data_IF_757195601206
#
_entry.id   IF_757195601206
#
_cell.length_a   1.000
_cell.length_b   1.000
_cell.length_c   1.000
_cell.angle_alpha   90.00
_cell.angle_beta   90.00
_cell.angle_gamma   90.00
#
_symmetry.space_group_name_H-M   'P 1'
#
loop_
_entity.id
_entity.type
_entity.pdbx_description
1 polymer ?
#
# COMPACT_ATOMS: atom_id res chain seq x y z
N UNK A 1 15.40 -18.15 -15.86
CA UNK A 1 14.34 -17.70 -15.34
C UNK A 1 13.34 -16.56 -16.36
N UNK A 2 12.35 -16.88 -15.58
CA UNK A 2 11.39 -15.69 -16.32
C UNK A 2 11.33 -14.55 -15.94
N UNK A 3 11.81 -13.47 -17.25
CA UNK A 3 11.88 -12.07 -16.72
C UNK A 3 10.87 -11.79 -16.51
N UNK A 4 9.77 -12.03 -16.75
CA UNK A 4 8.49 -11.45 -16.11
C UNK A 4 8.01 -12.02 -15.13
N UNK A 5 8.67 -12.56 -14.19
CA UNK A 5 8.17 -13.24 -12.76
C UNK A 5 8.93 -12.40 -12.32
N UNK A 6 8.05 -11.63 -11.42
CA UNK A 6 8.30 -10.31 -10.90
C UNK A 6 7.30 -10.17 -9.68
N UNK A 7 7.95 -9.64 -8.74
CA UNK A 7 6.63 -8.91 -7.45
C UNK A 7 6.43 -7.83 -7.97
N UNK A 8 4.86 -7.29 -7.57
CA UNK A 8 4.40 -6.19 -7.73
C UNK A 8 5.79 -5.23 -6.39
N UNK A 9 5.75 -3.76 -7.49
CA UNK A 9 6.67 -3.02 -6.83
C UNK A 9 5.26 -1.78 -5.97
N UNK A 10 6.05 -1.21 -4.86
CA UNK A 10 5.24 -0.54 -4.46
C UNK A 10 6.03 1.32 -4.07
N UNK A 11 5.29 2.25 -5.02
CA UNK A 11 5.66 3.54 -4.19
C UNK A 11 4.78 4.10 -3.30
N UNK A 12 6.09 3.81 -2.26
CA UNK A 12 5.29 4.66 -0.71
C UNK A 12 5.21 5.68 -0.59
N UNK A 13 4.12 6.11 -0.06
CA UNK A 13 3.93 7.12 1.01
C UNK A 13 3.59 7.84 1.88
N UNK A 14 3.44 8.91 3.12
CA UNK A 14 3.23 9.07 3.94
C UNK A 14 2.03 9.70 4.30
N UNK A 15 0.68 9.23 5.15
CA UNK A 15 -0.03 9.98 5.34
C UNK A 15 -0.13 10.11 7.03
N UNK A 16 -0.60 11.26 7.52
CA UNK A 16 -0.90 11.42 8.82
C UNK A 16 -2.93 12.10 8.85
N UNK A 17 -3.11 11.91 9.73
CA UNK A 17 -4.46 11.61 10.53
C UNK A 17 -4.92 12.86 11.53
N UNK A 18 -5.70 13.67 11.20
CA UNK A 18 -5.65 14.95 12.18
C UNK A 18 -6.75 14.73 12.65
N UNK A 19 -7.39 15.04 13.15
CA UNK A 19 -9.35 14.95 13.70
C UNK A 19 -9.90 15.98 13.55
N UNK A 20 -11.22 16.15 13.10
CA UNK A 20 -11.85 17.10 12.88
C UNK A 20 -11.61 17.98 11.39
N UNK A 21 -10.21 17.59 10.92
CA UNK A 21 -10.45 18.09 9.43
C UNK A 21 -10.76 17.68 8.57
N UNK A 22 -11.23 18.20 7.48
CA UNK A 22 -11.18 17.96 5.92
C UNK A 22 -9.83 18.34 4.85
N UNK A 23 -9.06 16.94 4.80
CA UNK A 23 -8.10 16.82 3.69
C UNK A 23 -8.49 16.56 2.42
N UNK A 24 -9.53 16.45 1.94
CA UNK A 24 -9.96 15.52 0.93
C UNK A 24 -9.62 15.90 -0.26
N UNK A 25 -8.91 14.93 -0.71
CA UNK A 25 -8.21 15.37 -2.17
C UNK A 25 -9.53 15.36 -3.47
N UNK A 26 -9.17 16.41 -4.67
CA UNK A 26 -9.98 16.17 -5.36
C UNK A 26 -10.15 14.50 -5.69
N UNK A 27 -10.86 14.19 -6.64
CA UNK A 27 -11.44 12.68 -7.16
C UNK A 27 -10.33 12.45 -8.28
N UNK A 28 -9.30 11.49 -8.46
CA UNK A 28 -8.65 11.09 -8.92
C UNK A 28 -9.03 10.69 -10.52
N UNK A 29 -8.67 11.12 -11.60
CA UNK A 29 -8.94 10.71 -12.84
C UNK A 29 -9.27 9.50 -13.20
N UNK A 30 -7.97 8.78 -12.75
CA UNK A 30 -8.13 6.92 -12.52
C UNK A 30 -8.94 6.59 -11.62
N UNK A 31 -9.65 7.31 -10.74
CA UNK A 31 -10.17 6.70 -9.61
C UNK A 31 -11.00 5.73 -9.70
N UNK A 32 -12.04 5.60 -10.66
CA UNK A 32 -13.11 4.68 -10.92
C UNK A 32 -12.61 3.45 -11.75
N UNK A 33 -10.99 3.48 -12.33
CA UNK A 33 -10.57 2.02 -12.55
C UNK A 33 -10.33 1.33 -11.63
N UNK A 34 -9.51 2.28 -10.83
CA UNK A 34 -8.83 1.45 -9.33
C UNK A 34 -10.06 1.29 -8.39
N UNK A 35 -10.74 1.60 -8.23
CA UNK A 35 -12.20 1.63 -7.14
C UNK A 35 -12.52 0.06 -7.85
N UNK A 36 -12.36 -0.04 -8.66
CA UNK A 36 -13.05 -1.62 -9.70
C UNK A 36 -12.40 -2.70 -9.83
N UNK A 37 -10.79 -2.41 -9.68
CA UNK A 37 -9.70 -2.76 -9.89
C UNK A 37 -9.76 -4.41 -9.37
N UNK A 38 -9.99 -5.87 -9.99
CA UNK A 38 -9.74 -7.00 -9.20
C UNK A 38 -8.46 -7.45 -9.80
N UNK A 39 -7.52 -7.78 -8.81
CA UNK A 39 -5.97 -8.55 -8.99
C UNK A 39 -6.25 -9.84 -9.94
N UNK A 40 -6.15 -9.85 -11.55
CA UNK A 40 -5.50 -11.31 -12.22
C UNK A 40 -4.77 -11.85 -11.43
N UNK A 41 -4.68 -12.72 -10.55
CA UNK A 41 -3.39 -13.43 -9.79
C UNK A 41 -4.15 -14.85 -9.83
N UNK A 42 -3.19 -15.93 -9.65
CA UNK A 42 -3.29 -17.03 -9.20
C UNK A 42 -2.52 -17.71 -7.72
N UNK A 43 -3.23 -18.38 -6.69
CA UNK A 43 -4.47 -17.89 -6.91
C UNK A 43 -4.92 -16.45 -6.42
N UNK A 44 -6.60 -16.65 -6.62
CA UNK A 44 -7.55 -15.52 -6.95
C UNK A 44 -7.15 -14.52 -6.07
N UNK A 45 -6.99 -12.94 -6.25
CA UNK A 45 -7.04 -11.80 -5.59
C UNK A 45 -8.34 -12.07 -4.64
N UNK A 46 -8.97 -11.66 -3.12
CA UNK A 46 -10.13 -12.07 -2.52
C UNK A 46 -11.00 -10.44 -3.19
N UNK A 47 -11.24 -10.09 -4.16
CA UNK A 47 -11.92 -8.77 -4.56
C UNK A 47 -11.20 -7.82 -4.91
N UNK A 48 -12.08 -6.50 -4.76
CA UNK A 48 -11.26 -5.34 -5.00
C UNK A 48 -10.03 -5.11 -4.76
N UNK A 49 -9.16 -4.50 -5.34
CA UNK A 49 -7.64 -3.97 -4.82
C UNK A 49 -8.07 -2.49 -3.63
N UNK A 50 -8.96 -1.92 -4.10
CA UNK A 50 -9.30 -0.72 -2.49
C UNK A 50 -10.36 -1.53 -2.16
N UNK A 51 -10.29 -2.23 -1.02
CA UNK A 51 -10.37 -2.89 0.59
C UNK A 51 -10.10 -3.16 1.01
N UNK A 52 -10.39 -3.57 2.03
CA UNK A 52 -9.86 -4.07 3.89
C UNK A 52 -9.42 -5.07 3.13
N UNK A 53 -9.38 -6.03 2.35
CA UNK A 53 -9.32 -7.69 2.04
C UNK A 53 -8.05 -7.48 1.22
N UNK A 54 -7.11 -8.71 1.91
CA UNK A 54 -6.04 -8.85 1.22
C UNK A 54 -5.95 -10.68 1.73
N UNK A 55 -4.62 -11.07 0.67
CA UNK A 55 -4.86 -12.81 0.74
C UNK A 55 -3.97 -12.62 1.92
N UNK A 56 -3.77 -13.74 2.79
CA UNK A 56 -3.05 -14.02 4.23
C UNK A 56 -1.63 -14.67 3.31
N UNK A 57 -0.24 -14.35 3.18
CA UNK A 57 0.67 -14.87 2.40
C UNK A 57 0.81 -15.99 2.79
N UNK A 58 0.93 -16.66 3.27
CA UNK A 58 1.18 -17.93 4.35
C UNK A 58 0.00 -19.02 3.54
N UNK A 59 -0.86 -18.66 3.46
CA UNK A 59 -2.45 -19.13 3.58
C UNK A 59 -2.97 -19.24 2.55
N UNK A 60 -3.20 -17.90 1.15
CA UNK A 60 -3.66 -17.23 0.57
C UNK A 60 -4.99 -17.21 1.04
N UNK A 61 -5.30 -17.34 1.70
CA UNK A 61 -6.58 -17.36 2.34
C UNK A 61 -6.93 -15.09 2.24
N UNK A 62 -8.78 -15.36 2.07
CA UNK A 62 -8.93 -13.68 2.67
C UNK A 62 -8.81 -13.83 3.77
N UNK A 63 -8.10 -12.38 4.48
CA UNK A 63 -7.96 -11.79 5.30
C UNK A 63 -8.19 -10.54 5.42
N UNK A 64 -9.42 -10.22 6.57
CA UNK A 64 -9.81 -8.57 6.88
C UNK A 64 -8.79 -8.23 7.88
N UNK A 65 -8.17 -6.39 7.50
CA UNK A 65 -7.69 -5.61 8.10
C UNK A 65 -8.57 -4.04 8.29
N UNK A 66 -8.58 -3.49 9.22
CA UNK A 66 -8.96 -2.63 9.06
C UNK A 66 -8.26 -0.63 8.87
N UNK A 67 -8.27 -0.02 8.67
CA UNK A 67 -7.59 1.33 8.63
C UNK A 67 -8.36 2.19 10.01
N UNK A 68 -7.78 2.29 10.96
CA UNK A 68 -8.47 2.75 12.33
C UNK A 68 -7.40 3.99 12.55
N UNK A 69 -7.25 5.39 11.93
CA UNK A 69 -5.74 6.64 12.35
C UNK A 69 -6.47 7.17 13.48
N UNK A 70 -7.76 7.06 13.87
CA UNK A 70 -8.09 7.69 15.35
C UNK A 70 -7.56 7.42 17.06
N UNK A 71 -7.20 5.77 16.50
CA UNK A 71 -6.98 4.83 17.85
C UNK A 71 -8.18 4.55 18.45
N UNK A 72 -9.35 4.15 17.92
CA UNK A 72 -10.45 3.09 18.24
C UNK A 72 -9.84 1.91 18.66
N UNK A 73 -10.00 1.24 19.17
CA UNK A 73 -9.06 0.05 19.79
C UNK A 73 -9.98 -1.27 18.98
N UNK A 74 -9.14 -1.84 18.22
CA UNK A 74 -9.43 -3.22 17.25
C UNK A 74 -8.96 -4.58 17.76
N UNK A 75 -9.05 -5.83 17.86
CA UNK A 75 -8.56 -6.63 17.78
C UNK A 75 -8.29 -7.55 16.13
N UNK A 76 -8.76 -6.49 15.40
CA UNK A 76 -8.49 -6.97 13.83
C UNK A 76 -7.00 -6.07 13.85
N UNK A 77 -6.21 -6.65 12.58
CA UNK A 77 -4.92 -6.59 11.98
C UNK A 77 -5.23 -4.50 11.57
N UNK A 78 -4.96 -3.67 12.13
CA UNK A 78 -4.91 -2.43 11.84
C UNK A 78 -3.77 -1.91 10.85
N UNK A 79 -4.00 -1.51 9.83
CA UNK A 79 -3.04 -0.97 8.79
C UNK A 79 -2.36 0.59 9.03
N UNK A 80 -3.49 1.58 9.75
CA UNK A 80 -2.64 2.42 10.31
C UNK A 80 -1.60 2.10 11.05
N UNK A 81 -1.95 1.17 12.24
CA UNK A 81 -0.42 0.91 13.45
C UNK A 81 0.35 -0.03 12.80
N UNK A 82 0.17 -0.93 11.68
CA UNK A 82 1.38 -1.73 11.25
C UNK A 82 2.65 -0.77 10.92
N UNK A 83 2.63 -0.02 10.21
CA UNK A 83 3.86 0.94 10.13
C UNK A 83 3.54 2.48 10.42
N UNK A 84 2.98 2.70 11.76
CA UNK A 84 3.03 3.81 12.15
C UNK A 84 4.22 3.95 12.49
N UNK A 85 4.89 5.40 11.73
CA UNK A 85 6.02 5.77 12.33
C UNK A 85 6.48 7.14 13.24
N UNK A 86 5.16 7.32 13.11
CA UNK A 86 5.20 9.05 14.39
C UNK A 86 3.84 8.63 15.15
N UNK A 87 3.85 8.35 16.19
CA UNK A 87 2.93 8.36 17.51
C UNK A 87 2.74 9.48 18.16
N UNK A 88 1.69 10.27 17.70
CA UNK A 88 1.64 11.90 18.82
C UNK A 88 1.60 11.92 20.20
N UNK A 89 1.72 11.03 20.87
CA UNK A 89 0.99 10.81 22.02
C UNK A 89 2.59 10.60 22.82
N UNK A 90 3.49 10.26 21.99
CA UNK A 90 4.65 9.90 22.19
C UNK A 90 6.16 11.49 22.38
N UNK A 91 5.03 12.06 22.14
CA UNK A 91 6.12 13.60 21.92
C UNK A 91 4.93 14.30 23.37
N UNK A 92 5.89 15.82 23.20
CA UNK A 92 4.98 17.11 23.81
C UNK A 92 4.00 17.28 23.45
N UNK A 93 3.15 17.69 23.77
CA UNK A 93 1.87 18.15 23.20
C UNK A 93 1.92 19.84 21.96
N UNK A 94 1.74 19.50 20.86
CA UNK A 94 1.75 20.18 19.64
C UNK A 94 2.98 20.36 18.81
N UNK A 95 3.78 19.01 19.56
CA UNK A 95 4.86 18.86 18.69
C UNK A 95 4.24 18.14 16.94
N UNK A 96 3.76 17.47 17.00
CA UNK A 96 3.04 16.88 15.93
C UNK A 96 1.12 17.09 15.83
N UNK A 97 0.91 17.39 14.82
CA UNK A 97 -0.60 17.91 14.84
C UNK A 97 -1.83 16.25 14.63
N UNK A 98 -0.50 15.47 14.34
CA UNK A 98 -1.52 14.11 14.27
C UNK A 98 -0.33 12.95 14.04
N UNK A 99 -0.82 11.59 14.11
CA UNK A 99 0.02 10.46 13.97
C UNK A 99 0.33 10.45 12.53
N UNK A 100 1.22 9.54 12.23
CA UNK A 100 1.87 9.36 10.88
C UNK A 100 1.72 8.13 10.83
N UNK A 101 1.70 7.24 9.26
CA UNK A 101 1.80 6.33 8.97
C UNK A 101 2.36 5.74 7.50
N UNK A 102 3.43 5.29 7.05
CA UNK A 102 3.97 4.76 6.25
C UNK A 102 2.72 3.67 5.41
N UNK A 103 2.45 4.37 3.75
CA UNK A 103 1.48 3.12 3.43
C UNK A 103 2.50 2.91 2.16
N UNK A 104 2.62 1.20 3.02
CA UNK A 104 3.56 0.32 2.02
C UNK A 104 2.42 -1.26 2.34
N UNK A 105 1.16 -1.45 1.78
CA UNK A 105 0.60 -2.20 1.88
C UNK A 105 -0.01 -2.96 0.69
N UNK A 106 -0.58 -4.38 1.13
CA UNK A 106 -1.16 -4.75 -0.47
C UNK A 106 -2.02 -3.65 -0.99
N UNK A 107 -2.58 -2.83 -0.77
CA UNK A 107 -3.18 -2.12 -1.73
C UNK A 107 -2.98 -0.94 -2.28
N UNK A 108 -1.74 -0.59 -2.01
CA UNK A 108 -0.92 -0.08 -3.32
C UNK A 108 0.37 -0.65 -3.73
N UNK A 109 0.06 -1.87 -3.75
CA UNK A 109 1.23 -2.71 -4.30
C UNK A 109 0.93 -2.85 -6.38
N UNK A 110 1.58 -2.49 -6.77
CA UNK A 110 1.13 -1.97 -8.50
C UNK A 110 1.78 -3.39 -9.04
N UNK A 111 0.58 -4.22 -9.67
CA UNK A 111 0.57 -5.23 -10.63
C UNK A 111 0.78 -5.64 -11.75
N UNK A 112 0.50 -4.27 -12.74
CA UNK A 112 -0.04 -4.24 -13.92
C UNK A 112 1.61 -3.77 -15.08
N UNK A 113 2.50 -4.15 -14.13
CA UNK A 113 3.66 -4.30 -15.08
C UNK A 113 5.22 -4.13 -14.23
N UNK A 114 6.01 -4.40 -15.09
CA UNK A 114 7.12 -4.55 -14.79
C UNK A 114 7.94 -2.89 -14.78
N UNK A 115 9.26 -3.21 -13.79
CA UNK A 115 9.55 -1.84 -14.12
C UNK A 115 11.93 -2.03 -13.93
N UNK A 116 11.67 -3.36 -14.11
CA UNK A 116 13.25 -4.11 -14.16
C UNK A 116 13.58 -4.72 -15.58
N UNK A 117 14.88 -3.74 -16.13
CA UNK A 117 14.81 -4.11 -17.54
C UNK A 117 14.30 -3.60 -18.33
N UNK A 118 13.13 -2.56 -18.46
CA UNK A 118 12.82 -2.19 -19.41
C UNK A 118 13.02 -0.73 -20.13
N UNK A 119 12.62 -0.31 -21.08
CA UNK A 119 12.82 1.20 -21.82
C UNK A 119 12.61 2.12 -20.44
N UNK A 120 13.11 3.49 -20.57
CA UNK A 120 12.81 4.30 -19.45
C UNK A 120 11.40 4.86 -19.76
N UNK A 121 10.66 4.56 -20.65
CA UNK A 121 9.29 5.60 -20.89
C UNK A 121 8.20 4.42 -20.77
N UNK A 122 8.49 3.42 -20.44
CA UNK A 122 7.67 1.84 -20.02
C UNK A 122 7.72 1.93 -18.61
N UNK A 123 9.65 2.13 -17.61
CA UNK A 123 9.52 2.40 -16.33
C UNK A 123 8.65 3.74 -15.66
N UNK A 124 8.88 5.03 -16.57
CA UNK A 124 8.10 5.93 -16.12
C UNK A 124 6.58 5.87 -16.06
N UNK A 125 6.22 5.12 -17.46
CA UNK A 125 4.36 4.91 -17.53
C UNK A 125 3.92 4.25 -16.52
N UNK A 126 4.65 2.66 -15.96
CA UNK A 126 4.33 2.48 -14.78
C UNK A 126 4.60 2.71 -13.13
N UNK A 127 5.67 3.53 -13.26
CA UNK A 127 5.80 4.34 -11.63
C UNK A 127 4.42 5.65 -11.68
N UNK A 128 4.22 6.63 -12.70
CA UNK A 128 3.02 7.16 -13.22
C UNK A 128 1.46 6.09 -12.96
N UNK A 129 1.86 5.15 -13.09
CA UNK A 129 0.20 4.60 -12.97
C UNK A 129 0.08 4.33 -11.45
N UNK A 130 1.46 3.43 -10.89
CA UNK A 130 1.18 3.37 -9.37
C UNK A 130 1.24 4.46 -8.07
N UNK A 131 1.74 5.81 -9.19
CA UNK A 131 1.49 6.59 -8.04
C UNK A 131 -0.03 7.30 -8.09
N UNK A 132 -0.82 7.26 -9.32
CA UNK A 132 -2.54 7.01 -9.54
C UNK A 132 -3.08 6.28 -9.10
N UNK A 133 -2.57 5.21 -9.10
CA UNK A 133 -3.29 3.98 -7.53
C UNK A 133 -3.06 4.64 -6.01
N UNK A 134 -2.00 5.42 -5.73
CA UNK A 134 -1.92 5.98 -4.41
C UNK A 134 -2.69 6.95 -4.19
N UNK A 135 -2.84 7.56 -5.00
CA UNK A 135 -4.15 8.85 -4.71
C UNK A 135 -5.63 8.53 -5.17
N UNK A 136 -5.39 7.05 -5.38
CA UNK A 136 -6.98 6.60 -5.74
C UNK A 136 -7.73 6.19 -4.26
N UNK A 137 -6.14 5.16 -3.92
CA UNK A 137 -6.30 4.92 -2.36
C UNK A 137 -6.51 5.56 -1.09
N UNK A 138 -5.74 6.78 -1.11
CA UNK A 138 -5.66 8.31 -0.09
C UNK A 138 -7.36 8.24 -0.82
N UNK A 139 -7.96 8.73 -1.62
CA UNK A 139 -9.33 9.37 -1.86
C UNK A 139 -10.13 7.96 -1.42
N UNK A 140 -9.90 7.32 -1.67
CA UNK A 140 -10.64 5.79 -1.22
C UNK A 140 -10.87 5.96 0.44
N UNK A 141 -9.86 5.79 0.77
CA UNK A 141 -9.45 5.91 2.51
C UNK A 141 -10.84 7.22 3.32
N UNK A 142 -10.14 8.37 2.44
CA UNK A 142 -11.02 9.76 2.81
C UNK A 142 -12.21 9.74 2.53
N UNK A 143 -13.06 9.14 1.58
CA UNK A 143 -14.05 8.73 0.96
C UNK A 143 -15.13 7.54 1.40
N UNK A 144 -14.40 6.54 1.05
CA UNK A 144 -15.40 4.94 1.29
C UNK A 144 -14.89 3.91 2.11
N UNK A 145 -13.48 3.85 2.43
CA UNK A 145 -13.39 3.13 3.32
C UNK A 145 -14.10 3.42 4.66
N UNK A 146 -14.64 1.86 4.97
CA UNK A 146 -15.48 1.31 6.20
C UNK A 146 -14.95 2.41 7.53
N UNK A 147 -15.45 2.46 8.68
CA UNK A 147 -15.05 2.78 9.81
C UNK A 147 -16.01 1.85 10.83
N UNK A 148 -15.18 2.32 12.27
CA UNK A 148 -16.22 1.02 13.55
C UNK A 148 -17.44 1.47 13.68
N UNK A 149 -17.70 3.05 13.71
CA UNK A 149 -18.76 3.87 13.98
C UNK A 149 -19.94 3.50 12.79
N UNK A 150 -19.52 2.46 11.98
CA UNK A 150 -20.88 2.55 10.45
C UNK A 150 -20.52 3.25 9.64
N UNK A 151 -20.12 4.51 9.75
CA UNK A 151 -19.60 5.58 8.65
C UNK A 151 -18.73 5.04 7.80
N UNK A 152 -18.09 5.86 7.04
CA UNK A 152 -17.27 5.78 5.54
C UNK A 152 -16.16 6.86 5.63
N UNK A 153 -15.03 6.80 4.93
CA UNK A 153 -14.06 7.85 5.04
C UNK A 153 -13.77 8.48 6.13
N UNK A 154 -12.29 8.79 6.19
CA UNK A 154 -11.43 9.47 7.37
C UNK A 154 -11.12 10.57 6.97
N UNK A 155 -12.06 11.80 6.41
CA UNK A 155 -11.57 13.29 6.00
C UNK A 155 -10.46 13.63 6.51
N UNK A 156 -9.88 13.59 7.66
CA UNK A 156 -8.74 14.13 8.30
C UNK A 156 -7.43 13.31 7.69
N UNK A 157 -7.26 12.24 6.84
CA UNK A 157 -6.20 11.85 6.67
C UNK A 157 -5.38 12.73 5.24
N UNK A 158 -4.74 13.81 5.85
CA UNK A 158 -3.54 13.79 4.62
C UNK A 158 -2.04 13.11 4.22
N UNK A 159 -1.73 13.73 2.60
CA UNK A 159 -0.42 13.62 2.43
C UNK A 159 0.35 13.83 3.08
N UNK A 160 1.61 13.63 3.77
CA UNK A 160 2.73 14.17 3.77
C UNK A 160 3.99 14.82 2.99
N UNK A 161 3.63 15.38 2.66
CA UNK A 161 4.78 15.90 1.24
C UNK A 161 6.08 16.25 1.67
N UNK A 162 6.18 16.90 3.04
CA UNK A 162 7.40 17.45 3.65
C UNK A 162 7.87 15.67 3.89
N UNK A 163 7.77 14.90 4.54
CA UNK A 163 8.36 13.95 5.05
C UNK A 163 9.28 13.30 3.92
N UNK A 164 8.90 13.10 2.89
CA UNK A 164 9.45 12.07 1.47
C UNK A 164 9.88 13.38 0.75
N UNK A 165 9.83 14.49 1.00
CA UNK A 165 11.09 15.40 0.43
C UNK A 165 10.33 15.62 -1.26
N UNK A 166 9.74 15.20 -1.81
CA UNK A 166 9.03 15.45 -3.29
C UNK A 166 8.07 15.88 -3.19
N UNK A 167 8.07 16.78 -4.16
CA UNK A 167 6.47 17.66 -4.86
C UNK A 167 5.52 17.22 -4.70
N UNK A 168 5.04 15.63 -4.96
CA UNK A 168 3.56 14.66 -5.32
C UNK A 168 3.97 14.21 -3.67
N UNK A 169 4.66 14.38 -3.26
CA UNK A 169 4.74 13.61 -1.64
C UNK A 169 4.42 12.11 -1.51
N UNK A 170 4.96 11.27 -2.81
CA UNK A 170 5.83 10.16 -3.22
C UNK A 170 6.89 9.30 -2.89
N UNK A 171 7.15 8.50 -2.71
CA UNK A 171 8.58 8.16 -2.58
C UNK A 171 9.45 8.50 -3.94
N UNK A 172 10.54 8.88 -3.58
CA UNK A 172 11.26 9.21 -5.16
C UNK A 172 12.48 7.99 -5.36
N UNK A 173 11.67 7.00 -5.18
CA UNK A 173 12.10 6.01 -5.61
C UNK A 173 10.71 4.62 -5.55
N UNK A 174 10.65 3.71 -6.49
CA UNK A 174 9.85 2.48 -6.04
C UNK A 174 10.41 1.79 -5.28
N UNK A 175 9.41 0.97 -4.01
CA UNK A 175 10.02 0.04 -3.52
C UNK A 175 10.22 -1.45 -4.32
N UNK A 176 10.93 -1.98 -4.47
CA UNK A 176 11.40 -3.14 -5.69
C UNK A 176 11.72 -4.06 -4.43
N UNK A 177 10.82 -4.81 -4.68
CA UNK A 177 10.81 -6.48 -3.28
C UNK A 177 12.41 -7.41 -4.00
N UNK A 178 11.96 -7.91 -5.44
CA UNK A 178 12.66 -8.43 -6.04
C UNK A 178 13.09 -8.16 -7.23
N UNK A 179 14.09 -8.13 -7.73
CA UNK A 179 15.03 -7.52 -8.95
C UNK A 179 16.04 -8.09 -9.46
N UNK A 180 17.28 -8.61 -9.72
CA UNK A 180 17.42 -9.10 -10.17
C UNK A 180 17.97 -10.52 -9.44
N UNK A 181 18.16 -11.92 -9.72
CA UNK A 181 18.51 -13.37 -8.83
C UNK A 181 19.78 -13.33 -9.62
N UNK A 182 20.32 -14.03 -8.72
CA UNK A 182 22.07 -14.10 -8.56
C UNK A 182 21.62 -15.86 -9.09
N UNK A 183 22.38 -15.84 -10.73
CA UNK A 183 22.77 -17.30 -11.38
C UNK A 183 23.76 -17.72 -10.72
N UNK A 184 22.94 -18.98 -9.61
CA UNK A 184 24.14 -19.47 -8.42
C UNK A 184 24.56 -20.85 -9.14
N UNK A 185 25.29 -21.35 -8.95
CA UNK A 185 26.17 -22.19 -9.26
C UNK A 185 25.38 -23.90 -8.86
N UNK A 186 25.00 -23.73 -7.67
CA UNK A 186 24.16 -24.86 -7.10
C UNK A 186 23.08 -24.10 -6.40
N UNK A 187 21.38 -24.77 -6.15
CA UNK A 187 20.49 -23.95 -6.18
C UNK A 187 20.03 -24.84 -4.64
N UNK A 188 20.18 -24.64 -3.50
CA UNK A 188 19.24 -25.08 -2.53
C UNK A 188 17.65 -25.50 -3.02
N UNK A 189 16.90 -26.18 -3.31
CA UNK A 189 15.28 -26.72 -3.50
C UNK A 189 15.03 -26.86 -2.47
N UNK A 190 13.48 -27.01 -2.42
CA UNK A 190 12.59 -27.44 -1.16
C UNK A 190 12.96 -29.34 -0.80
N UNK A 191 12.99 -29.51 -1.51
CA UNK A 191 13.63 -31.36 -1.62
C UNK A 191 14.91 -31.50 -1.30
N UNK A 192 15.57 -30.74 -1.28
CA UNK A 192 16.81 -31.00 -0.26
C UNK A 192 16.92 -30.42 1.14
N UNK A 193 15.85 -29.99 1.72
CA UNK A 193 15.34 -29.64 3.24
C UNK A 193 13.72 -29.57 3.90
N UNK A 194 13.38 -30.23 2.75
CA UNK A 194 12.24 -30.50 3.60
C UNK A 194 12.04 -31.91 4.41
N UNK A 195 10.77 -32.44 5.21
CA UNK A 195 10.43 -33.45 5.63
C UNK A 195 11.07 -34.35 5.55
N UNK A 196 10.10 -34.28 4.08
CA UNK A 196 9.34 -36.05 3.19
C UNK A 196 11.22 -36.21 2.34
N UNK A 197 12.00 -35.86 2.65
CA UNK A 197 12.88 -36.14 2.55
C UNK A 197 14.31 -36.81 2.60
#
# INVERSE_FOLDING_TARGET
>A
SNPLNNQAFTVCFAMEYIPGEDWTIDKPDNYTFWANYIPNLTPAWPGKLLSMTYPTPSTLKPNHAVCIPDGTPTDAFNFWMYRRIIDQHNFLPGTYQGSTTLVNWPQNDYMLGNIIDVPENEFQKHVDAAKALNLSLLYWLQTEAPRPDGGVGWKGLRLRKNLLGTKDGMAKYPYIRESHRIKAEFRILEEHVGEEN
#
